data_IF_700089969572
#
_entry.id   IF_700089969572
#
_cell.length_a   1.000
_cell.length_b   1.000
_cell.length_c   1.000
_cell.angle_alpha   90.00
_cell.angle_beta   90.00
_cell.angle_gamma   90.00
#
_symmetry.space_group_name_H-M   'P 1'
#
loop_
_entity.id
_entity.type
_entity.pdbx_description
1 polymer ?
#
# COMPACT_ATOMS: atom_id res chain seq x y z
N UNK A 1 4.09 -11.69 0.12
CA UNK A 1 3.75 -11.22 -1.27
C UNK A 1 4.87 -11.32 -2.47
N UNK A 2 4.43 -12.12 -3.11
CA UNK A 2 5.50 -12.60 -4.35
C UNK A 2 4.66 -11.74 -5.47
N UNK A 3 3.85 -11.88 -5.69
CA UNK A 3 3.16 -11.30 -7.04
C UNK A 3 2.53 -10.28 -6.95
N UNK A 4 2.81 -9.07 -7.74
CA UNK A 4 2.17 -7.55 -7.99
C UNK A 4 1.92 -7.81 -9.29
N UNK A 5 0.76 -6.64 -9.51
CA UNK A 5 0.09 -6.46 -11.18
C UNK A 5 1.36 -5.52 -11.94
N UNK A 6 1.55 -6.11 -12.96
CA UNK A 6 2.55 -5.07 -13.81
C UNK A 6 1.67 -3.81 -14.90
N UNK A 7 0.22 -3.75 -14.87
CA UNK A 7 -0.86 -3.11 -15.42
C UNK A 7 -2.21 -2.96 -14.76
N UNK A 8 -2.36 -1.88 -14.54
CA UNK A 8 -3.70 -1.65 -13.68
C UNK A 8 -4.68 -0.96 -14.05
N UNK A 9 -5.97 -1.03 -14.46
CA UNK A 9 -6.87 -0.19 -15.28
C UNK A 9 -7.75 0.86 -14.41
N UNK A 10 -7.79 1.74 -14.33
CA UNK A 10 -9.07 2.52 -13.36
C UNK A 10 -10.55 2.95 -14.32
N UNK A 11 -11.48 2.71 -13.82
CA UNK A 11 -12.83 2.95 -14.84
C UNK A 11 -13.63 3.58 -13.68
N UNK A 12 -14.00 4.81 -14.28
CA UNK A 12 -15.06 5.77 -13.59
C UNK A 12 -16.40 5.39 -13.80
N UNK A 13 -17.32 4.87 -13.34
CA UNK A 13 -18.79 4.32 -13.91
C UNK A 13 -19.33 5.98 -13.41
N UNK A 14 -19.64 5.81 -12.28
CA UNK A 14 -20.30 7.15 -11.65
C UNK A 14 -18.84 8.22 -11.42
N UNK A 15 -19.18 9.26 -12.10
CA UNK A 15 -18.56 10.80 -11.57
C UNK A 15 -19.30 11.56 -10.05
N UNK A 16 -17.92 11.55 -9.37
CA UNK A 16 -17.74 12.56 -8.02
C UNK A 16 -17.98 13.97 -7.94
N UNK A 17 -19.07 14.54 -7.33
CA UNK A 17 -19.74 15.48 -7.36
C UNK A 17 -18.44 16.64 -7.42
N UNK A 18 -17.62 16.55 -6.43
CA UNK A 18 -16.07 17.30 -6.61
C UNK A 18 -15.20 16.27 -6.01
N UNK A 19 -14.37 16.62 -6.67
CA UNK A 19 -12.74 15.91 -6.71
C UNK A 19 -13.01 14.57 -7.06
N UNK A 20 -12.50 13.65 -5.90
CA UNK A 20 -12.05 12.43 -6.30
C UNK A 20 -11.66 11.70 -7.45
N UNK A 21 -10.24 12.46 -7.63
CA UNK A 21 -9.29 12.54 -8.71
C UNK A 21 -8.16 11.27 -8.19
N UNK A 22 -8.23 10.54 -8.98
CA UNK A 22 -6.86 9.69 -8.70
C UNK A 22 -5.48 10.11 -9.32
N UNK A 23 -4.95 10.88 -8.12
CA UNK A 23 -3.76 11.47 -9.16
C UNK A 23 -2.60 10.23 -8.89
N UNK A 24 -1.92 9.93 -10.29
CA UNK A 24 -0.46 8.82 -10.84
C UNK A 24 0.38 10.09 -10.61
N UNK A 25 1.52 9.15 -10.47
CA UNK A 25 2.83 9.79 -10.12
C UNK A 25 4.12 8.81 -10.91
N UNK A 26 5.12 9.12 -11.26
CA UNK A 26 6.22 8.68 -12.06
C UNK A 26 6.85 8.52 -11.07
N UNK A 27 6.82 6.86 -10.40
CA UNK A 27 8.07 6.29 -9.61
C UNK A 27 9.30 6.39 -9.57
N UNK A 28 9.68 6.79 -10.82
CA UNK A 28 11.42 6.61 -11.23
C UNK A 28 11.69 8.45 -11.21
N UNK A 29 10.87 8.85 -11.42
CA UNK A 29 11.19 10.92 -11.19
C UNK A 29 11.20 10.73 -9.49
N UNK A 30 10.16 10.75 -8.83
CA UNK A 30 10.44 10.60 -7.36
C UNK A 30 11.61 10.02 -7.25
N UNK A 31 12.54 8.50 -7.30
CA UNK A 31 13.48 8.35 -6.74
C UNK A 31 14.79 8.99 -7.43
N UNK A 32 14.69 9.58 -8.96
CA UNK A 32 15.52 10.68 -9.43
C UNK A 32 16.08 11.78 -8.35
N UNK A 33 14.59 12.33 -8.17
CA UNK A 33 14.49 13.88 -7.00
C UNK A 33 15.11 13.61 -5.93
N UNK A 34 14.83 12.27 -5.00
CA UNK A 34 15.12 11.87 -3.67
C UNK A 34 16.68 11.75 -3.08
N UNK A 35 17.18 11.32 -4.45
CA UNK A 35 18.82 10.68 -4.58
C UNK A 35 19.19 12.44 -4.86
N UNK A 36 18.87 12.65 -5.39
CA UNK A 36 19.68 14.16 -5.99
C UNK A 36 19.34 14.85 -4.59
N UNK A 37 18.39 14.95 -3.94
CA UNK A 37 17.95 15.99 -2.70
C UNK A 37 18.56 15.32 -1.38
N UNK A 38 18.32 13.88 -1.20
CA UNK A 38 18.49 13.50 -0.01
C UNK A 38 19.41 12.28 -0.39
N UNK A 39 20.80 12.19 -0.75
CA UNK A 39 21.11 11.16 -1.34
C UNK A 39 21.78 10.21 0.16
N UNK A 40 22.22 10.90 1.08
CA UNK A 40 22.74 9.77 2.25
C UNK A 40 21.31 8.76 2.62
N UNK A 41 20.00 9.48 2.65
CA UNK A 41 18.79 8.91 2.99
C UNK A 41 18.59 7.94 2.22
N UNK A 42 18.23 7.93 1.03
CA UNK A 42 18.04 7.34 -0.14
C UNK A 42 19.29 5.56 -0.23
N UNK A 43 20.54 6.52 0.19
CA UNK A 43 21.80 4.97 0.40
C UNK A 43 21.09 4.06 1.29
N UNK A 44 21.14 5.09 2.77
CA UNK A 44 20.82 3.84 3.91
C UNK A 44 19.16 3.17 3.81
N UNK A 45 18.26 3.91 2.26
CA UNK A 45 17.11 3.02 2.28
C UNK A 45 17.65 1.95 1.38
N UNK A 46 18.90 1.60 0.06
CA UNK A 46 18.66 1.11 -0.53
C UNK A 46 19.86 -0.54 0.31
N UNK A 47 20.68 0.20 1.33
CA UNK A 47 21.21 -0.71 2.20
C UNK A 47 20.42 -1.43 3.63
N UNK A 48 19.27 -1.11 4.20
CA UNK A 48 18.65 -1.61 4.70
C UNK A 48 17.20 -1.59 4.74
N UNK A 49 16.57 -1.17 3.35
CA UNK A 49 15.44 -1.35 3.54
C UNK A 49 14.35 -0.60 4.28
N UNK A 50 12.93 -1.35 4.87
CA UNK A 50 11.94 -0.78 5.24
C UNK A 50 11.43 -1.80 6.26
N UNK A 51 11.14 -1.84 7.49
CA UNK A 51 10.16 -2.30 8.53
C UNK A 51 8.80 -1.81 8.21
N UNK A 52 8.05 -2.96 7.55
CA UNK A 52 6.26 -2.46 7.95
C UNK A 52 5.97 -2.88 9.24
N UNK A 53 5.12 -2.71 10.15
CA UNK A 53 4.19 -3.00 11.14
C UNK A 53 2.92 -2.90 10.90
N UNK A 54 1.75 -3.41 10.97
CA UNK A 54 0.86 -3.47 10.94
C UNK A 54 -0.25 -4.15 12.00
N UNK A 55 -0.88 -3.63 12.42
CA UNK A 55 -1.85 -4.50 13.79
C UNK A 55 -3.20 -4.43 12.75
N UNK A 56 -3.73 -5.79 12.57
CA UNK A 56 -5.13 -6.00 11.90
C UNK A 56 -5.70 -6.45 13.02
N UNK A 57 -7.12 -6.00 13.27
CA UNK A 57 -8.31 -6.14 14.22
C UNK A 57 -8.88 -7.12 13.85
N UNK A 58 -9.50 -8.27 14.73
CA UNK A 58 -10.46 -9.21 14.39
C UNK A 58 -11.45 -9.14 12.82
N UNK A 59 -12.35 -8.37 12.58
CA UNK A 59 -13.11 -7.60 11.76
C UNK A 59 -12.47 -6.47 10.87
N UNK A 60 -13.44 -5.81 9.97
CA UNK A 60 -13.42 -4.94 9.31
C UNK A 60 -13.65 -3.51 9.82
N UNK A 61 -12.92 -2.47 10.17
CA UNK A 61 -13.13 -0.93 10.38
C UNK A 61 -13.70 -0.08 9.43
N UNK A 62 -14.85 -0.15 9.11
CA UNK A 62 -14.95 1.18 8.32
C UNK A 62 -14.31 2.86 8.35
N UNK A 63 -14.24 2.84 9.78
CA UNK A 63 -13.75 4.07 10.19
C UNK A 63 -12.09 4.08 9.75
N UNK A 64 -11.94 3.63 9.64
CA UNK A 64 -10.23 3.23 9.97
C UNK A 64 -9.47 3.17 8.19
N UNK A 65 -9.10 4.40 7.88
CA UNK A 65 -7.90 4.37 6.40
C UNK A 65 -7.13 3.05 6.20
N UNK A 66 -6.87 2.02 7.40
CA UNK A 66 -6.07 0.77 6.84
C UNK A 66 -7.03 -0.31 7.71
N UNK A 67 -8.61 0.11 7.63
CA UNK A 67 -9.53 -1.07 8.68
C UNK A 67 -9.68 -2.35 8.58
N UNK A 68 -9.26 -2.72 7.27
CA UNK A 68 -9.50 -3.86 6.90
C UNK A 68 -8.63 -5.05 7.89
N UNK A 69 -9.77 -5.91 8.33
CA UNK A 69 -9.10 -6.89 9.54
C UNK A 69 -8.26 -8.15 9.06
N UNK A 70 -7.33 -9.08 9.79
CA UNK A 70 -6.75 -10.18 9.94
C UNK A 70 -7.68 -11.05 8.74
N UNK A 71 -8.71 -11.00 9.05
CA UNK A 71 -9.74 -12.33 8.76
C UNK A 71 -10.08 -11.81 6.76
N UNK A 72 -9.99 -10.76 6.94
CA UNK A 72 -10.48 -10.42 4.82
C UNK A 72 -9.16 -10.33 4.68
N UNK A 73 -8.05 -9.83 5.40
CA UNK A 73 -6.58 -9.65 4.65
C UNK A 73 -6.57 -10.92 4.14
N UNK A 74 -6.31 -11.97 4.91
CA UNK A 74 -6.08 -13.51 4.84
C UNK A 74 -6.81 -14.42 3.98
N UNK A 75 -8.11 -13.88 3.76
CA UNK A 75 -9.05 -14.82 3.50
C UNK A 75 -10.03 -16.13 4.11
N UNK A 76 -10.08 -16.06 5.64
CA UNK A 76 -9.81 -16.88 6.41
C UNK A 76 -10.11 -16.69 7.95
N UNK A 77 -11.06 -17.53 8.57
CA UNK A 77 -11.68 -17.08 10.05
C UNK A 77 -10.75 -18.16 10.95
N UNK A 78 -9.92 -19.19 10.35
CA UNK A 78 -9.25 -20.21 11.30
C UNK A 78 -8.33 -19.04 11.37
N UNK A 79 -7.53 -19.09 12.76
CA UNK A 79 -6.58 -18.36 12.87
C UNK A 79 -5.31 -19.47 12.60
N UNK A 80 -5.08 -20.60 12.77
CA UNK A 80 -3.57 -21.17 12.38
C UNK A 80 -3.62 -21.24 10.87
N UNK A 81 -4.86 -20.94 9.83
CA UNK A 81 -4.46 -20.85 8.77
C UNK A 81 -3.66 -19.46 8.33
N UNK A 82 -4.57 -18.65 8.96
CA UNK A 82 -3.64 -17.07 8.81
C UNK A 82 -2.21 -17.04 8.92
N UNK A 83 -1.99 -17.79 9.76
CA UNK A 83 -0.62 -17.35 10.34
C UNK A 83 0.34 -18.72 9.87
N UNK A 84 0.05 -19.38 9.00
CA UNK A 84 0.85 -20.50 8.11
C UNK A 84 1.07 -19.81 7.06
#
# INVERSE_FOLDING_TARGET
VPQFPSKLFFFCEVEPREGGETPIVLSHLIYERMKEKYPEFVSRLEERGLIYTRVLGQGDDPSSPIGRGWQSTFLTTDRKVAEE
#
